data_IF_191925402291
#
_entry.id   IF_191925402291
#
_cell.length_a   1.000
_cell.length_b   1.000
_cell.length_c   1.000
_cell.angle_alpha   90.00
_cell.angle_beta   90.00
_cell.angle_gamma   90.00
#
_symmetry.space_group_name_H-M   'P 1'
#
loop_
_entity.id
_entity.type
_entity.pdbx_description
1 polymer ?
#
# COMPACT_ATOMS: atom_id res chain seq x y z
N UNK A 1 -16.41 -10.25 66.39
CA UNK A 1 -15.31 -9.27 67.40
C UNK A 1 -14.89 -8.37 66.21
N UNK A 2 -15.06 -6.97 66.22
CA UNK A 2 -14.69 -5.68 66.69
C UNK A 2 -13.50 -5.79 66.14
N UNK A 3 -13.19 -4.10 65.46
CA UNK A 3 -13.56 -2.87 65.50
C UNK A 3 -12.22 -2.10 65.38
N UNK A 4 -12.82 -1.05 63.81
CA UNK A 4 -13.38 0.11 64.13
C UNK A 4 -11.59 0.89 63.95
N UNK A 5 -11.79 1.55 63.49
CA UNK A 5 -11.03 2.95 63.33
C UNK A 5 -10.64 3.85 62.02
N UNK A 6 -11.77 4.69 61.44
CA UNK A 6 -12.05 6.25 61.39
C UNK A 6 -10.52 6.91 61.58
N UNK A 7 -10.50 8.02 60.73
CA UNK A 7 -10.64 9.11 60.75
C UNK A 7 -9.62 9.81 60.32
N UNK A 8 -10.57 10.77 58.75
CA UNK A 8 -10.54 12.59 58.54
C UNK A 8 -8.73 13.14 58.51
N UNK A 9 -8.85 14.11 57.44
CA UNK A 9 -9.42 15.13 57.57
C UNK A 9 -8.69 16.01 56.47
N UNK A 10 -9.08 16.60 56.27
CA UNK A 10 -8.99 18.25 55.25
C UNK A 10 -8.20 18.81 55.33
N UNK A 11 -7.73 19.41 54.24
CA UNK A 11 -8.73 20.87 54.15
C UNK A 11 -7.25 21.58 53.00
N UNK A 12 -7.36 22.08 52.15
CA UNK A 12 -7.53 23.73 51.78
C UNK A 12 -6.25 24.32 52.15
N UNK A 13 -5.85 25.36 50.86
CA UNK A 13 -6.08 26.08 50.16
C UNK A 13 -5.17 26.59 49.10
N UNK A 14 -5.51 27.14 48.02
CA UNK A 14 -5.63 28.58 47.42
C UNK A 14 -4.53 29.50 47.40
N UNK A 15 -4.31 30.04 46.34
CA UNK A 15 -4.27 31.67 45.92
C UNK A 15 -2.64 31.44 44.75
N UNK A 16 -3.20 31.56 43.33
CA UNK A 16 -3.91 32.80 42.94
C UNK A 16 -2.38 33.81 42.37
N UNK A 17 -2.00 34.13 41.05
CA UNK A 17 -1.50 35.06 40.82
C UNK A 17 -0.55 35.10 40.20
N UNK A 18 -0.46 35.67 38.83
CA UNK A 18 -0.12 37.07 38.64
C UNK A 18 0.94 37.28 37.26
N UNK A 19 0.05 37.41 36.43
CA UNK A 19 0.28 38.45 35.13
C UNK A 19 1.90 39.19 34.71
N UNK A 20 2.11 38.67 33.54
CA UNK A 20 3.42 39.53 33.41
C UNK A 20 3.68 40.02 31.96
N UNK A 21 2.76 40.39 31.03
CA UNK A 21 3.00 41.38 29.57
C UNK A 21 4.03 42.49 29.95
N UNK A 22 5.00 42.81 28.85
CA UNK A 22 5.73 43.45 28.17
C UNK A 22 7.11 42.68 27.15
N UNK A 23 6.67 43.21 25.96
CA UNK A 23 6.48 44.12 25.15
C UNK A 23 8.25 44.55 24.70
N UNK A 24 8.71 44.41 23.45
CA UNK A 24 9.56 45.55 22.51
C UNK A 24 11.11 45.30 22.69
N UNK A 25 11.56 45.14 21.52
CA UNK A 25 12.62 45.74 21.34
C UNK A 25 13.28 45.54 19.93
N UNK A 26 12.63 46.28 18.83
CA UNK A 26 13.25 46.72 17.69
C UNK A 26 14.99 46.88 17.70
N UNK A 27 15.70 46.76 16.74
CA UNK A 27 16.71 47.27 16.26
C UNK A 27 17.49 46.88 15.69
N UNK A 28 17.22 46.87 13.99
CA UNK A 28 18.21 47.73 13.05
C UNK A 28 19.67 48.06 13.04
N UNK A 29 19.94 47.78 11.96
CA UNK A 29 21.38 48.16 11.05
C UNK A 29 22.28 47.07 10.82
N UNK A 30 22.07 47.22 9.13
CA UNK A 30 22.63 47.98 8.27
C UNK A 30 24.00 48.08 8.07
N UNK A 31 24.65 48.00 7.10
CA UNK A 31 25.88 48.54 6.25
C UNK A 31 26.65 47.31 5.45
N UNK A 32 26.62 46.97 4.65
CA UNK A 32 27.30 47.82 3.16
C UNK A 32 28.38 47.31 2.60
N UNK A 33 28.62 47.48 1.49
CA UNK A 33 29.91 47.55 0.09
C UNK A 33 29.97 46.41 0.10
N UNK A 34 30.17 46.06 -1.25
CA UNK A 34 31.35 46.37 -2.66
C UNK A 34 31.85 45.81 -2.69
N UNK A 35 33.04 45.04 -3.62
CA UNK A 35 32.37 45.36 -4.83
C UNK A 35 33.45 44.03 -5.54
N UNK A 36 33.13 43.48 -6.61
CA UNK A 36 33.47 44.16 -8.70
C UNK A 36 34.39 42.78 -8.99
N UNK A 37 33.58 42.69 -10.56
CA UNK A 37 34.22 42.60 -11.70
C UNK A 37 35.01 41.41 -11.67
N UNK A 38 34.56 40.44 -12.77
CA UNK A 38 34.80 40.61 -14.09
C UNK A 38 34.29 39.36 -14.85
N UNK A 39 33.53 39.29 -15.78
CA UNK A 39 33.39 39.03 -17.08
C UNK A 39 33.96 37.45 -17.82
N UNK A 40 32.33 36.97 -18.30
CA UNK A 40 32.65 35.85 -18.81
C UNK A 40 33.18 35.30 -19.99
N UNK A 41 32.89 34.13 -20.82
CA UNK A 41 31.44 34.66 -21.84
C UNK A 41 30.69 33.38 -22.11
N UNK A 42 29.94 33.80 -22.53
CA UNK A 42 28.68 32.95 -23.43
C UNK A 42 29.53 31.21 -23.82
N UNK A 43 28.18 30.41 -23.50
CA UNK A 43 27.79 29.44 -24.29
C UNK A 43 26.26 29.01 -24.58
N UNK A 44 25.49 28.83 -25.74
CA UNK A 44 23.95 29.01 -26.24
C UNK A 44 23.92 27.71 -25.83
N UNK A 45 23.13 27.14 -24.76
CA UNK A 45 22.27 25.73 -25.10
C UNK A 45 20.65 26.12 -24.51
N UNK A 46 19.86 26.16 -25.58
CA UNK A 46 18.37 25.65 -25.97
C UNK A 46 17.60 25.17 -24.66
N UNK A 47 16.99 25.58 -24.33
CA UNK A 47 16.37 25.29 -23.08
C UNK A 47 14.70 25.40 -23.62
N UNK A 48 14.02 24.82 -24.39
CA UNK A 48 12.38 24.80 -24.78
C UNK A 48 11.89 24.44 -23.12
N UNK A 49 11.49 25.92 -22.81
CA UNK A 49 10.64 26.05 -22.30
C UNK A 49 8.95 25.52 -22.75
N UNK A 50 8.59 24.31 -22.27
CA UNK A 50 7.13 23.65 -21.94
C UNK A 50 6.42 24.36 -21.32
N UNK A 51 5.76 25.09 -21.98
CA UNK A 51 4.61 25.94 -20.68
C UNK A 51 3.29 24.85 -20.69
N UNK A 52 3.15 24.02 -19.75
CA UNK A 52 2.44 22.99 -19.61
C UNK A 52 1.21 23.89 -18.45
N UNK A 53 0.24 23.98 -19.67
CA UNK A 53 -1.39 24.34 -18.99
C UNK A 53 -1.75 23.33 -18.30
N UNK A 54 -1.56 23.15 -17.02
CA UNK A 54 -2.11 22.29 -16.24
C UNK A 54 -3.73 22.09 -16.41
N UNK A 55 -4.35 21.63 -16.74
CA UNK A 55 -5.67 21.21 -16.70
C UNK A 55 -5.96 20.70 -15.34
N UNK A 56 -7.03 21.00 -14.38
CA UNK A 56 -6.94 20.62 -13.08
C UNK A 56 -8.19 19.78 -13.19
N UNK A 57 -8.10 18.33 -13.57
CA UNK A 57 -8.85 17.58 -13.41
C UNK A 57 -8.73 16.58 -12.24
N UNK A 58 -9.56 17.76 -11.74
CA UNK A 58 -10.08 17.40 -10.35
C UNK A 58 -10.44 15.78 -10.26
N UNK A 59 -9.43 14.81 -9.73
CA UNK A 59 -9.97 13.83 -9.05
C UNK A 59 -10.58 13.73 -7.76
N UNK A 60 -12.39 13.88 -7.74
CA UNK A 60 -13.12 13.59 -6.99
C UNK A 60 -12.48 12.34 -5.98
N UNK A 61 -11.83 11.98 -5.28
CA UNK A 61 -11.83 11.28 -4.39
C UNK A 61 -12.88 11.01 -4.09
N UNK A 62 -13.66 9.79 -4.36
CA UNK A 62 -14.79 9.28 -3.71
C UNK A 62 -14.23 9.30 -2.12
N UNK A 63 -15.65 9.45 -1.40
CA UNK A 63 -15.71 9.52 -0.01
C UNK A 63 -15.81 8.07 0.27
N UNK A 64 -15.66 6.66 -0.12
CA UNK A 64 -15.94 5.77 0.56
C UNK A 64 -14.55 4.60 1.08
N UNK A 65 -13.15 5.71 1.65
CA UNK A 65 -12.05 4.92 2.70
C UNK A 65 -12.59 4.43 3.35
N UNK A 66 -12.48 3.17 3.31
CA UNK A 66 -12.96 2.21 5.17
C UNK A 66 -12.33 3.20 5.93
N UNK A 67 -13.21 2.77 6.87
CA UNK A 67 -12.65 4.01 8.26
C UNK A 67 -11.21 2.73 9.02
N UNK A 68 -11.33 1.70 8.61
CA UNK A 68 -10.08 0.72 9.39
C UNK A 68 -9.23 1.38 9.30
N UNK A 69 -7.97 1.46 10.13
CA UNK A 69 -6.50 2.26 10.03
C UNK A 69 -5.98 1.01 9.33
N UNK A 70 -5.16 2.33 8.74
CA UNK A 70 -4.30 1.66 7.51
C UNK A 70 -3.44 0.66 7.94
N UNK A 71 -2.85 -0.45 7.44
CA UNK A 71 -2.16 -1.32 8.10
C UNK A 71 -0.64 -1.23 8.04
N UNK A 72 0.30 -1.08 9.29
CA UNK A 72 1.24 -0.69 9.43
C UNK A 72 2.77 -1.59 8.61
N UNK A 73 3.42 -0.23 7.66
CA UNK A 73 4.42 -1.10 7.49
C UNK A 73 5.46 -1.85 8.21
N UNK A 74 6.01 -2.99 7.72
CA UNK A 74 7.10 -3.74 8.19
C UNK A 74 8.22 -2.89 8.16
N UNK A 75 9.08 -2.70 10.27
CA UNK A 75 9.81 -2.10 10.28
C UNK A 75 10.72 -3.01 11.06
N UNK A 76 12.04 -4.09 10.88
CA UNK A 76 12.78 -4.43 10.85
C UNK A 76 13.87 -3.59 11.69
N UNK A 77 14.38 -4.03 12.79
CA UNK A 77 15.41 -3.77 13.35
C UNK A 77 17.02 -4.53 12.68
N UNK A 78 17.83 -4.00 12.94
CA UNK A 78 18.73 -4.52 12.39
C UNK A 78 19.96 -4.77 13.29
N UNK A 79 19.43 -5.79 14.27
CA UNK A 79 19.96 -6.37 14.94
C UNK A 79 21.10 -7.50 14.47
N UNK A 80 20.62 -8.36 13.63
CA UNK A 80 21.19 -9.72 13.21
C UNK A 80 22.17 -9.44 12.04
N UNK A 81 21.83 -8.13 11.36
CA UNK A 81 22.21 -8.01 10.30
C UNK A 81 23.84 -7.18 10.75
N UNK A 82 23.99 -6.19 11.41
CA UNK A 82 24.46 -5.43 12.15
C UNK A 82 25.85 -6.43 12.86
N UNK A 83 25.19 -7.54 13.61
CA UNK A 83 26.19 -8.85 14.12
C UNK A 83 26.79 -9.43 13.01
N UNK A 84 25.90 -9.74 11.77
CA UNK A 84 26.67 -10.22 10.51
C UNK A 84 27.93 -9.58 10.00
N UNK A 85 27.52 -8.11 10.13
CA UNK A 85 28.74 -7.34 9.60
C UNK A 85 29.46 -7.12 10.29
N UNK A 86 29.62 -7.62 11.64
CA UNK A 86 30.69 -7.13 12.77
C UNK A 86 31.51 -8.48 12.87
N UNK A 87 30.57 -9.21 12.91
CA UNK A 87 32.04 -10.85 12.44
C UNK A 87 32.69 -11.08 11.41
N UNK A 88 32.47 -10.17 10.16
CA UNK A 88 33.34 -10.17 9.10
C UNK A 88 34.94 -9.56 9.45
N UNK A 89 35.76 -9.97 8.75
CA UNK A 89 37.35 -9.79 9.00
C UNK A 89 37.16 -8.37 8.52
N UNK A 90 38.13 -7.77 9.49
CA UNK A 90 37.76 -6.16 8.82
C UNK A 90 37.69 -5.65 7.72
N UNK A 91 39.18 -6.14 6.85
CA UNK A 91 38.80 -5.78 4.99
C UNK A 91 37.99 -5.84 4.79
N UNK A 92 37.08 -7.21 5.11
CA UNK A 92 35.77 -7.37 4.27
C UNK A 92 34.19 -6.80 4.90
N UNK A 93 34.66 -5.41 5.81
CA UNK A 93 33.68 -4.56 6.23
C UNK A 93 32.78 -4.34 5.50
N UNK A 94 33.64 -3.65 4.67
CA UNK A 94 33.87 -2.26 3.52
C UNK A 94 32.44 -3.29 2.38
N UNK A 95 32.81 -4.12 1.96
CA UNK A 95 32.55 -4.91 0.90
C UNK A 95 31.04 -5.20 1.79
N UNK A 96 31.07 -6.20 2.53
CA UNK A 96 29.79 -6.13 3.01
C UNK A 96 28.34 -5.09 3.59
N UNK A 97 28.94 -4.16 3.38
CA UNK A 97 28.16 -2.83 3.88
C UNK A 97 27.28 -2.42 2.56
N UNK A 98 28.16 -2.34 1.22
CA UNK A 98 27.84 -2.17 0.04
C UNK A 98 27.58 -3.08 -0.11
N UNK A 99 27.36 -4.83 -0.47
CA UNK A 99 27.06 -5.86 -0.39
C UNK A 99 24.58 -5.30 0.41
N UNK A 100 24.99 -5.35 1.51
CA UNK A 100 24.08 -4.88 2.70
C UNK A 100 23.32 -3.58 2.23
N UNK A 101 23.50 -2.96 1.62
CA UNK A 101 23.04 -1.23 1.25
C UNK A 101 22.74 -1.58 -0.46
N UNK A 102 23.21 -2.10 -0.92
CA UNK A 102 22.94 -2.59 -2.82
C UNK A 102 23.09 -3.59 -3.60
N UNK A 103 23.39 -4.61 -2.89
CA UNK A 103 23.63 -6.07 -3.17
C UNK A 103 24.62 -5.93 -4.26
N UNK A 104 25.04 -7.07 -4.99
CA UNK A 104 26.15 -7.04 -5.91
C UNK A 104 25.98 -6.29 -6.86
N UNK A 105 24.97 -5.71 -7.57
CA UNK A 105 24.89 -4.73 -8.46
C UNK A 105 25.10 -3.60 -8.34
N UNK A 106 24.67 -3.17 -7.03
CA UNK A 106 25.52 -2.34 -6.80
C UNK A 106 27.21 -2.16 -6.77
N UNK A 107 26.86 -3.36 -5.63
CA UNK A 107 29.39 -3.32 -5.37
C UNK A 107 29.45 -3.36 -6.68
N UNK A 108 29.11 -4.10 -8.06
CA UNK A 108 29.45 -4.08 -9.13
C UNK A 108 30.01 -2.84 -9.66
N UNK A 109 28.84 -1.71 -9.42
CA UNK A 109 28.63 0.01 -9.91
C UNK A 109 29.81 0.44 -9.31
N UNK A 110 29.93 0.50 -8.14
CA UNK A 110 31.05 0.91 -7.44
C UNK A 110 32.49 0.50 -7.41
N UNK A 111 32.61 -0.92 -8.04
CA UNK A 111 34.19 -1.32 -8.06
C UNK A 111 34.12 -0.37 -9.80
N UNK A 112 33.62 -0.42 -11.05
CA UNK A 112 33.38 0.12 -11.49
C UNK A 112 33.67 1.40 -11.73
N UNK A 113 33.27 2.39 -10.92
CA UNK A 113 33.22 4.24 -10.84
C UNK A 113 34.92 4.24 -10.47
N UNK A 114 35.20 3.16 -9.63
CA UNK A 114 36.46 3.75 -8.64
C UNK A 114 37.44 3.55 -9.43
N UNK A 115 37.07 2.39 -10.38
CA UNK A 115 38.26 1.97 -11.31
C UNK A 115 38.38 2.79 -12.12
N UNK A 116 37.51 3.43 -12.90
CA UNK A 116 37.61 4.92 -13.77
C UNK A 116 38.27 5.68 -12.92
N UNK A 117 37.94 6.37 -12.04
CA UNK A 117 38.70 7.39 -11.33
C UNK A 117 40.42 6.71 -11.02
N UNK A 118 40.57 5.73 -10.47
CA UNK A 118 42.08 5.19 -10.49
C UNK A 118 42.90 5.12 -11.61
N UNK A 119 42.10 4.84 -12.94
CA UNK A 119 42.67 5.09 -14.23
C UNK A 119 43.17 6.38 -15.27
N UNK A 120 42.20 7.30 -14.61
CA UNK A 120 41.86 8.84 -13.97
C UNK A 120 43.58 9.49 -13.82
N UNK A 121 43.50 8.61 -12.65
CA UNK A 121 44.52 9.05 -11.44
C UNK A 121 46.02 8.14 -11.84
N UNK A 122 45.74 7.05 -12.81
CA UNK A 122 47.33 6.32 -13.05
C UNK A 122 47.62 5.75 -11.64
N UNK A 123 46.76 5.63 -10.92
CA UNK A 123 46.18 4.53 -9.86
C UNK A 123 45.96 3.02 -10.10
N UNK A 124 46.71 1.69 -9.51
CA UNK A 124 46.23 0.47 -9.75
C UNK A 124 44.35 0.24 -9.86
N UNK A 125 43.90 -0.12 -10.62
CA UNK A 125 43.19 -0.74 -10.90
C UNK A 125 42.53 -1.88 -9.73
N UNK A 126 41.25 -2.15 -9.24
CA UNK A 126 40.86 -2.89 -8.22
C UNK A 126 40.19 -4.05 -8.90
N UNK A 127 40.86 -5.31 -9.00
CA UNK A 127 40.31 -6.81 -9.32
C UNK A 127 39.27 -6.91 -9.06
N UNK A 128 38.28 -6.75 -10.30
CA UNK A 128 36.49 -7.00 -9.79
C UNK A 128 36.00 -7.97 -9.63
N UNK A 129 36.58 -9.45 -10.78
CA UNK A 129 36.22 -10.67 -10.34
C UNK A 129 36.53 -10.84 -8.85
N UNK A 130 37.80 -11.38 -8.24
CA UNK A 130 38.31 -11.22 -6.72
C UNK A 130 37.04 -10.78 -5.84
N UNK A 131 37.20 -9.65 -6.00
CA UNK A 131 36.11 -8.90 -5.32
C UNK A 131 34.83 -9.21 -5.04
N UNK A 132 33.94 -9.68 -6.29
CA UNK A 132 32.98 -10.40 -6.58
C UNK A 132 32.67 -11.75 -6.10
N UNK A 133 33.76 -12.47 -6.34
CA UNK A 133 33.91 -13.78 -5.43
C UNK A 133 33.46 -13.97 -3.94
N UNK A 134 34.46 -12.86 -3.18
CA UNK A 134 34.61 -12.49 -1.80
C UNK A 134 33.02 -11.95 -1.88
N UNK A 135 32.34 -11.08 -2.63
CA UNK A 135 30.64 -10.85 -2.00
C UNK A 135 29.97 -11.86 -2.31
N UNK A 136 30.20 -12.94 -3.32
CA UNK A 136 29.01 -13.75 -3.53
C UNK A 136 29.05 -15.12 -2.07
N UNK A 137 30.71 -15.05 -1.29
CA UNK A 137 30.69 -16.12 -0.81
C UNK A 137 29.95 -15.42 0.95
N UNK A 138 29.92 -14.13 1.17
CA UNK A 138 29.17 -13.17 2.09
C UNK A 138 28.25 -13.40 1.96
N UNK A 139 27.41 -12.69 0.85
CA UNK A 139 26.26 -12.32 0.30
C UNK A 139 24.79 -13.37 0.86
N UNK A 140 24.93 -14.94 1.22
CA UNK A 140 23.94 -15.43 1.74
C UNK A 140 24.05 -15.57 3.24
N UNK A 141 25.30 -14.62 3.92
CA UNK A 141 25.10 -14.62 5.39
C UNK A 141 24.56 -13.40 6.24
N UNK A 142 24.60 -12.68 4.72
CA UNK A 142 24.24 -11.13 5.36
C UNK A 142 22.53 -11.20 4.73
N UNK A 143 22.19 -11.66 3.61
CA UNK A 143 21.03 -12.32 3.67
C UNK A 143 19.88 -12.93 4.67
N UNK A 144 20.56 -13.83 5.41
CA UNK A 144 20.00 -14.71 6.33
C UNK A 144 19.53 -13.64 7.38
N UNK A 145 20.60 -13.38 7.70
CA UNK A 145 20.76 -11.80 9.14
C UNK A 145 19.60 -11.34 8.50
N UNK A 146 19.28 -10.43 7.56
CA UNK A 146 18.48 -9.75 6.96
C UNK A 146 16.90 -9.86 7.08
N UNK A 147 16.55 -10.96 6.36
CA UNK A 147 15.88 -11.93 6.60
C UNK A 147 15.31 -11.88 7.86
N UNK A 148 16.11 -12.54 9.19
CA UNK A 148 15.88 -12.51 10.52
C UNK A 148 15.42 -11.27 11.33
N UNK A 149 16.57 -10.37 10.72
CA UNK A 149 15.68 -9.28 11.11
C UNK A 149 14.18 -8.72 10.95
N UNK A 150 13.90 -9.09 9.65
CA UNK A 150 12.40 -9.14 9.18
C UNK A 150 11.59 -9.87 9.59
N UNK A 151 11.98 -11.00 9.49
CA UNK A 151 11.28 -12.21 10.28
C UNK A 151 10.68 -11.68 11.86
N UNK A 152 11.79 -11.52 12.82
CA UNK A 152 11.26 -11.12 13.84
C UNK A 152 10.58 -10.12 14.03
N UNK A 153 10.61 -8.91 13.43
CA UNK A 153 9.86 -8.06 13.01
C UNK A 153 8.21 -8.21 12.65
N UNK A 154 8.31 -9.17 11.94
CA UNK A 154 6.93 -9.42 11.04
C UNK A 154 5.79 -10.53 12.07
N UNK A 155 6.66 -11.53 12.94
CA UNK A 155 6.01 -12.23 14.04
C UNK A 155 5.47 -11.31 15.26
N UNK A 156 6.11 -10.19 15.33
CA UNK A 156 6.01 -9.63 16.89
C UNK A 156 5.05 -8.40 16.49
N UNK A 157 5.24 -7.82 14.92
CA UNK A 157 3.50 -7.40 14.19
C UNK A 157 2.91 -8.17 13.23
N UNK A 158 2.41 -9.28 14.07
CA UNK A 158 1.54 -10.69 12.93
C UNK A 158 0.10 -9.68 12.91
N UNK A 159 -0.77 -9.11 14.12
CA UNK A 159 -1.64 -8.43 13.41
C UNK A 159 -1.85 -7.39 13.11
N UNK A 160 -1.24 -6.67 13.42
CA UNK A 160 -1.22 -5.23 12.46
C UNK A 160 0.00 -4.59 11.28
N UNK A 161 0.96 -5.61 10.74
CA UNK A 161 1.59 -5.37 9.40
C UNK A 161 1.16 -6.07 8.36
N UNK A 162 1.22 -4.91 7.36
CA UNK A 162 0.07 -5.13 5.80
C UNK A 162 0.35 -7.00 5.17
N UNK A 163 -0.68 -8.02 5.43
CA UNK A 163 -0.52 -8.98 5.18
C UNK A 163 0.22 -8.99 3.31
N UNK A 164 0.67 -7.99 3.36
CA UNK A 164 1.68 -8.04 1.43
C UNK A 164 3.20 -8.32 2.41
N UNK A 165 3.28 -7.73 3.01
CA UNK A 165 4.85 -7.36 3.88
C UNK A 165 4.90 -8.84 4.62
N UNK A 166 4.13 -9.19 5.28
CA UNK A 166 4.26 -10.51 5.90
C UNK A 166 4.38 -12.16 5.02
N UNK A 167 3.71 -11.78 3.77
CA UNK A 167 3.74 -12.60 3.01
C UNK A 167 4.83 -12.74 2.14
N UNK A 168 5.90 -11.30 1.91
CA UNK A 168 6.90 -11.03 1.10
C UNK A 168 8.02 -12.13 2.18
N UNK A 169 8.23 -11.48 3.53
CA UNK A 169 8.97 -12.58 4.37
C UNK A 169 8.93 -14.10 4.53
N UNK A 170 7.79 -14.29 4.57
CA UNK A 170 7.34 -16.18 4.18
C UNK A 170 8.09 -16.26 3.06
N UNK A 171 7.72 -15.79 1.72
CA UNK A 171 7.99 -16.09 0.73
C UNK A 171 9.36 -16.28 0.83
N UNK A 172 10.53 -15.20 1.22
CA UNK A 172 11.74 -15.18 1.50
C UNK A 172 12.52 -16.39 2.28
N UNK A 173 11.53 -16.83 3.12
CA UNK A 173 12.16 -17.94 3.57
C UNK A 173 12.56 -19.28 3.49
N UNK A 174 12.10 -19.57 2.19
CA UNK A 174 12.70 -20.58 1.37
C UNK A 174 14.10 -20.50 1.27
N UNK A 175 14.95 -19.59 0.49
CA UNK A 175 16.33 -18.87 0.43
C UNK A 175 16.93 -18.77 1.22
N UNK A 176 16.58 -17.55 2.80
CA UNK A 176 17.09 -17.11 3.42
C UNK A 176 17.15 -18.12 5.36
N UNK A 177 16.17 -19.36 5.51
CA UNK A 177 16.01 -19.79 6.44
C UNK A 177 16.78 -20.90 6.76
N UNK A 178 18.40 -21.11 6.90
CA UNK A 178 19.60 -22.04 6.40
C UNK A 178 19.52 -22.81 8.28
N UNK A 179 19.20 -22.01 9.22
CA UNK A 179 19.91 -22.65 10.20
C UNK A 179 18.55 -23.28 10.76
N UNK A 180 18.09 -23.91 11.75
CA UNK A 180 17.40 -24.37 12.56
C UNK A 180 16.51 -23.44 13.33
N UNK A 181 17.08 -22.51 13.80
CA UNK A 181 16.68 -21.36 14.55
C UNK A 181 15.75 -20.27 13.37
N UNK A 182 16.20 -20.46 12.47
CA UNK A 182 14.96 -19.44 11.12
C UNK A 182 14.57 -20.79 10.64
N UNK A 183 14.74 -21.80 10.36
CA UNK A 183 13.49 -22.70 10.03
C UNK A 183 12.57 -22.62 11.39
N UNK A 184 12.35 -22.41 12.51
CA UNK A 184 11.89 -22.96 13.47
C UNK A 184 10.61 -20.90 13.18
N UNK A 185 11.62 -20.34 13.25
CA UNK A 185 10.87 -18.79 13.15
C UNK A 185 9.83 -18.14 11.21
N UNK A 186 10.51 -19.39 10.57
CA UNK A 186 9.83 -19.38 9.94
C UNK A 186 8.52 -20.64 9.49
N UNK A 187 8.59 -21.40 10.20
CA UNK A 187 7.24 -22.19 10.33
C UNK A 187 6.51 -21.50 11.30
N UNK A 188 6.54 -20.63 12.19
CA UNK A 188 5.82 -20.40 13.30
C UNK A 188 5.03 -18.79 12.55
N UNK A 189 6.32 -17.98 11.24
CA UNK A 189 5.62 -16.83 10.26
C UNK A 189 4.70 -17.86 9.73
N UNK A 190 4.67 -19.27 8.89
CA UNK A 190 3.65 -19.56 8.32
C UNK A 190 2.22 -19.94 8.65
N UNK A 191 2.46 -20.41 9.80
CA UNK A 191 1.29 -20.94 11.18
C UNK A 191 0.46 -19.45 11.24
N UNK A 192 1.12 -18.61 11.71
CA UNK A 192 0.69 -16.68 11.86
C UNK A 192 0.35 -16.43 11.20
N UNK A 193 0.69 -16.58 9.06
CA UNK A 193 0.26 -15.77 8.49
C UNK A 193 -1.22 -16.31 8.48
N UNK A 194 -1.35 -18.14 8.13
CA UNK A 194 -2.45 -18.35 7.81
C UNK A 194 -3.22 -18.38 8.71
N UNK A 195 -3.32 -18.05 10.11
CA UNK A 195 -4.40 -18.11 11.26
C UNK A 195 -4.78 -16.59 10.89
N UNK A 196 -3.57 -15.70 10.72
CA UNK A 196 -4.16 -14.22 10.34
C UNK A 196 -5.21 -13.80 8.86
N UNK A 197 -4.98 -14.72 8.18
CA UNK A 197 -5.92 -14.89 6.82
C UNK A 197 -7.13 -15.32 7.05
N UNK A 198 -6.67 -16.11 7.77
CA UNK A 198 -7.91 -17.07 7.70
C UNK A 198 -9.29 -16.02 9.49
N UNK A 199 -8.78 -15.28 10.06
CA UNK A 199 -9.37 -14.09 10.59
C UNK A 199 -9.56 -13.28 9.97
N UNK A 200 -9.13 -12.35 8.64
CA UNK A 200 -9.38 -11.19 7.80
C UNK A 200 -10.47 -11.98 6.92
N UNK A 201 -10.23 -12.91 6.81
CA UNK A 201 -11.44 -13.55 5.95
C UNK A 201 -12.75 -13.46 6.91
N UNK A 202 -12.98 -14.32 7.84
CA UNK A 202 -14.08 -14.13 9.07
C UNK A 202 -14.55 -12.70 9.29
N UNK A 203 -13.78 -11.75 9.46
CA UNK A 203 -13.95 -10.56 9.66
C UNK A 203 -14.91 -10.07 8.95
N UNK A 204 -14.31 -10.00 7.57
CA UNK A 204 -14.53 -9.87 6.22
C UNK A 204 -16.33 -10.33 6.14
N UNK A 205 -16.47 -11.74 5.87
CA UNK A 205 -17.55 -12.23 5.80
C UNK A 205 -18.79 -11.62 6.91
N UNK A 206 -18.15 -11.64 7.93
CA UNK A 206 -19.17 -10.99 8.92
C UNK A 206 -19.48 -9.50 8.76
N UNK A 207 -18.66 -9.08 8.61
CA UNK A 207 -18.80 -7.55 8.08
C UNK A 207 -20.30 -7.16 6.72
N UNK A 208 -19.49 -8.40 5.75
CA UNK A 208 -20.93 -8.33 4.54
C UNK A 208 -22.02 -8.97 5.57
N UNK A 209 -22.28 -9.66 6.28
CA UNK A 209 -23.49 -10.31 6.62
C UNK A 209 -24.30 -9.10 7.39
N UNK A 210 -23.53 -8.21 8.27
CA UNK A 210 -23.89 -6.94 9.53
C UNK A 210 -24.50 -6.37 8.27
N UNK A 211 -23.44 -5.61 7.25
CA UNK A 211 -24.14 -5.18 6.33
C UNK A 211 -25.25 -5.12 5.55
N UNK A 212 -25.42 -6.23 5.32
CA UNK A 212 -26.70 -6.60 4.61
C UNK A 212 -27.49 -6.39 5.50
N UNK A 213 -27.70 -7.35 6.37
CA UNK A 213 -28.77 -6.99 7.58
C UNK A 213 -29.45 -5.83 7.86
N UNK A 214 -28.15 -4.81 8.26
CA UNK A 214 -28.92 -3.65 8.02
C UNK A 214 -29.76 -2.93 7.16
N UNK A 215 -29.63 -3.54 5.37
CA UNK A 215 -30.03 -2.94 4.61
C UNK A 215 -29.26 -2.20 4.04
N UNK A 216 -28.00 -2.27 3.97
CA UNK A 216 -27.17 -1.11 3.35
C UNK A 216 -26.84 -1.97 1.91
N UNK A 217 -27.29 -2.55 1.04
CA UNK A 217 -27.14 -3.43 0.27
C UNK A 217 -25.89 -2.85 -0.62
N UNK A 218 -25.77 -1.42 -0.94
CA UNK A 218 -24.75 -1.08 -1.45
C UNK A 218 -23.17 -1.30 -1.21
N UNK A 219 -23.60 -0.92 -0.29
CA UNK A 219 -21.81 -1.40 0.64
C UNK A 219 -22.26 -3.09 1.21
N UNK A 220 -22.90 -3.66 1.10
CA UNK A 220 -22.64 -5.06 0.81
C UNK A 220 -21.79 -5.81 -0.16
N UNK A 221 -22.50 -4.97 -1.49
CA UNK A 221 -22.10 -5.43 -2.43
C UNK A 221 -20.72 -4.73 -3.37
N UNK A 222 -20.42 -3.90 -2.75
CA UNK A 222 -18.89 -3.23 -2.96
C UNK A 222 -17.88 -4.14 -2.24
N UNK A 223 -18.21 -4.61 -0.99
CA UNK A 223 -17.28 -5.31 0.41
C UNK A 223 -17.47 -6.43 0.00
N UNK A 224 -18.15 -7.30 -0.94
CA UNK A 224 -18.25 -8.26 -1.44
C UNK A 224 -17.05 -8.72 -2.69
N UNK A 225 -17.37 -7.55 -3.33
CA UNK A 225 -16.50 -7.75 -4.80
C UNK A 225 -14.69 -7.41 -3.93
N UNK A 226 -14.10 -7.35 -2.92
CA UNK A 226 -12.71 -7.09 -2.17
C UNK A 226 -12.83 -7.69 -0.94
N UNK A 227 -12.76 -9.35 -1.39
CA UNK A 227 -12.05 -10.29 -0.33
C UNK A 227 -10.94 -9.86 0.27
N UNK A 228 -10.51 -10.36 1.46
CA UNK A 228 -8.66 -10.12 2.27
C UNK A 228 -8.17 -11.11 1.56
N UNK A 229 -8.42 -12.66 0.81
CA UNK A 229 -7.66 -13.17 0.23
C UNK A 229 -8.57 -13.47 -1.41
N UNK A 230 -7.24 -13.32 -2.20
CA UNK A 230 -7.86 -13.74 -3.97
C UNK A 230 -8.18 -15.26 -4.03
N UNK A 231 -9.34 -15.57 -4.69
CA UNK A 231 -9.72 -16.89 -4.55
C UNK A 231 -10.34 -17.18 -3.14
N UNK A 232 -10.71 -16.33 -2.26
CA UNK A 232 -11.84 -16.92 -1.52
C UNK A 232 -13.08 -16.41 -1.31
N UNK A 233 -14.04 -17.14 -2.37
CA UNK A 233 -15.63 -16.65 -2.55
C UNK A 233 -16.43 -16.92 -1.78
N UNK A 234 -17.27 -15.85 -1.16
CA UNK A 234 -18.52 -16.19 0.13
C UNK A 234 -18.73 -17.59 -0.22
N UNK A 235 -19.36 -17.97 0.81
CA UNK A 235 -20.27 -19.10 1.03
C UNK A 235 -21.28 -19.09 0.05
N UNK A 236 -22.00 -19.90 -0.47
CA UNK A 236 -23.22 -19.91 -1.57
C UNK A 236 -24.37 -19.40 -0.95
N UNK A 237 -24.82 -19.53 0.64
CA UNK A 237 -25.46 -19.46 1.15
C UNK A 237 -25.89 -17.41 1.58
N UNK A 238 -24.57 -16.88 1.13
CA UNK A 238 -24.46 -15.74 1.63
C UNK A 238 -24.34 -14.94 -0.01
N UNK A 239 -24.15 -16.04 -1.14
CA UNK A 239 -24.16 -15.13 -2.11
C UNK A 239 -25.42 -15.17 -2.80
N UNK A 240 -26.51 -16.22 -2.48
CA UNK A 240 -27.64 -16.18 -2.36
C UNK A 240 -28.81 -14.83 -1.75
N UNK A 241 -28.68 -14.72 -0.36
CA UNK A 241 -29.08 -14.04 0.54
C UNK A 241 -28.42 -12.43 -0.46
N UNK A 242 -27.47 -12.26 -0.56
CA UNK A 242 -26.92 -11.18 -1.28
C UNK A 242 -27.33 -10.83 -3.08
N UNK A 243 -27.68 -11.68 -3.69
CA UNK A 243 -28.54 -11.60 -5.07
C UNK A 243 -29.67 -11.64 -4.82
N UNK A 244 -30.61 -12.28 -3.93
CA UNK A 244 -32.21 -11.81 -3.38
C UNK A 244 -32.17 -10.59 -2.59
N UNK A 245 -31.20 -9.71 -1.88
CA UNK A 245 -31.67 -8.34 -1.57
C UNK A 245 -30.86 -7.31 -2.86
N UNK A 246 -30.25 -7.61 -3.62
CA UNK A 246 -29.74 -7.06 -4.67
C UNK A 246 -31.11 -6.87 -5.76
N UNK A 247 -31.99 -7.91 -6.10
CA UNK A 247 -33.19 -8.07 -6.96
C UNK A 247 -34.07 -7.21 -5.98
N UNK A 248 -34.63 -7.65 -4.98
CA UNK A 248 -35.43 -6.99 -4.07
C UNK A 248 -35.25 -5.31 -3.97
N UNK A 249 -34.00 -4.68 -4.42
CA UNK A 249 -33.62 -3.51 -4.55
C UNK A 249 -33.63 -2.62 -5.58
N UNK A 250 -34.13 -3.58 -6.96
CA UNK A 250 -34.07 -3.24 -8.21
C UNK A 250 -35.46 -3.17 -8.81
N UNK A 251 -36.38 -2.27 -8.34
CA UNK A 251 -37.29 -2.26 -8.65
C UNK A 251 -38.11 -0.68 -9.45
N UNK A 252 -39.01 -0.71 -9.83
CA UNK A 252 -39.62 0.54 -10.74
C UNK A 252 -39.79 1.56 -9.69
N UNK A 253 -39.66 1.71 -8.65
CA UNK A 253 -40.21 2.73 -7.47
C UNK A 253 -39.02 3.35 -7.47
N UNK A 254 -37.77 2.83 -7.07
CA UNK A 254 -36.85 3.62 -6.52
C UNK A 254 -36.24 4.60 -7.83
N UNK A 255 -35.46 5.33 -7.09
CA UNK A 255 -34.71 6.92 -8.14
C UNK A 255 -33.69 6.47 -9.03
N UNK A 256 -33.84 6.67 -9.97
CA UNK A 256 -32.76 6.22 -11.37
C UNK A 256 -31.32 6.37 -11.05
N UNK A 257 -31.27 7.31 -10.08
CA UNK A 257 -29.60 7.36 -9.59
C UNK A 257 -29.38 6.43 -8.41
N UNK A 258 -30.53 5.62 -7.35
CA UNK A 258 -30.09 4.68 -7.06
C UNK A 258 -29.99 3.68 -7.81
N UNK A 259 -30.45 3.44 -8.43
CA UNK A 259 -30.46 2.26 -9.97
C UNK A 259 -29.12 2.21 -10.22
N UNK A 260 -28.56 3.06 -10.57
CA UNK A 260 -27.27 3.25 -11.39
C UNK A 260 -25.96 2.91 -9.98
N UNK A 261 -26.33 3.57 -9.22
CA UNK A 261 -25.12 3.07 -7.72
C UNK A 261 -25.33 1.66 -7.58
N UNK A 262 -26.65 0.76 -7.51
CA UNK A 262 -26.62 -0.59 -7.38
C UNK A 262 -25.79 -1.32 -8.24
N UNK A 263 -26.67 -1.22 -9.66
CA UNK A 263 -26.02 -1.76 -10.90
C UNK A 263 -24.44 -1.76 -11.02
N UNK A 264 -23.57 -0.27 -10.74
CA UNK A 264 -22.52 -0.16 -10.59
C UNK A 264 -21.72 -1.20 -9.59
N UNK A 265 -22.66 -1.10 -8.50
CA UNK A 265 -22.16 -2.23 -7.50
C UNK A 265 -22.23 -3.39 -7.46
N UNK A 266 -23.39 -4.06 -8.06
CA UNK A 266 -23.57 -5.25 -8.80
C UNK A 266 -22.43 -5.73 -9.62
N UNK A 267 -22.25 -4.65 -10.67
CA UNK A 267 -20.70 -5.27 -11.60
C UNK A 267 -19.53 -5.76 -11.07
N UNK A 268 -19.66 -5.34 -10.28
CA UNK A 268 -18.18 -5.26 -9.55
C UNK A 268 -18.52 -6.79 -8.61
N UNK A 269 -19.73 -7.06 -7.93
CA UNK A 269 -19.64 -8.14 -7.03
C UNK A 269 -19.54 -9.84 -7.30
N UNK A 270 -19.47 -10.36 -6.78
CA UNK A 270 -19.51 -11.95 -7.13
C UNK A 270 -20.68 -12.50 -7.66
N UNK A 271 -21.98 -11.28 -7.23
CA UNK A 271 -23.27 -12.04 -7.61
C UNK A 271 -23.74 -11.79 -8.85
N UNK A 272 -22.99 -10.65 -9.57
CA UNK A 272 -23.38 -10.01 -10.65
C UNK A 272 -24.02 -10.75 -11.98
N UNK A 273 -23.72 -12.05 -12.08
CA UNK A 273 -24.26 -13.22 -13.01
C UNK A 273 -25.97 -13.54 -12.08
N UNK A 274 -26.32 -13.55 -11.47
CA UNK A 274 -27.42 -14.02 -10.73
C UNK A 274 -28.05 -12.79 -10.27
N UNK A 275 -27.77 -11.22 -10.45
CA UNK A 275 -29.36 -10.35 -10.11
C UNK A 275 -30.08 -10.72 -11.33
N UNK A 276 -31.27 -10.01 -11.09
CA UNK A 276 -32.38 -10.25 -12.16
C UNK A 276 -33.45 -9.26 -11.46
N UNK A 277 -33.69 -8.20 -12.03
CA UNK A 277 -34.39 -7.19 -11.21
C UNK A 277 -35.67 -7.31 -11.26
N UNK A 278 -36.78 -7.16 -10.40
CA UNK A 278 -38.06 -7.46 -9.86
C UNK A 278 -38.75 -6.06 -10.52
N UNK A 279 -37.96 -5.60 -11.00
CA UNK A 279 -38.63 -4.50 -11.84
C UNK A 279 -38.15 -3.37 -12.45
N UNK A 280 -38.55 -2.95 -13.79
CA UNK A 280 -37.50 -1.67 -14.19
C UNK A 280 -38.02 -0.27 -14.22
N UNK A 281 -37.73 0.75 -14.38
CA UNK A 281 -38.06 2.01 -14.06
C UNK A 281 -39.59 2.25 -15.44
N UNK A 282 -40.34 2.74 -15.37
CA UNK A 282 -41.39 2.56 -16.90
C UNK A 282 -40.65 3.88 -17.72
N UNK A 283 -39.64 4.61 -17.56
CA UNK A 283 -39.39 5.34 -18.66
C UNK A 283 -38.01 5.72 -17.76
N UNK A 284 -36.50 5.00 -18.78
CA UNK A 284 -35.08 4.86 -18.12
C UNK A 284 -34.69 6.11 -18.49
N UNK A 285 -34.30 7.30 -17.91
CA UNK A 285 -33.56 8.35 -17.97
C UNK A 285 -32.32 7.67 -18.94
N UNK A 286 -31.50 8.77 -19.65
CA UNK A 286 -30.75 8.22 -20.73
C UNK A 286 -29.31 8.26 -20.23
N UNK A 287 -29.29 8.94 -19.13
CA UNK A 287 -27.94 8.47 -17.97
C UNK A 287 -27.93 7.01 -17.05
N UNK A 288 -28.61 6.39 -16.45
CA UNK A 288 -29.49 5.15 -16.16
C UNK A 288 -29.13 4.11 -17.82
N UNK A 289 -29.83 4.56 -18.72
CA UNK A 289 -28.93 3.85 -19.96
C UNK A 289 -27.27 3.84 -20.18
N UNK A 290 -27.08 5.02 -20.17
CA UNK A 290 -25.64 4.46 -20.79
C UNK A 290 -24.47 4.01 -19.36
N UNK A 291 -25.13 4.12 -17.59
CA UNK A 291 -24.47 2.84 -16.82
C UNK A 291 -25.02 1.74 -17.21
N UNK A 292 -26.01 1.09 -17.62
CA UNK A 292 -26.25 -0.13 -18.05
C UNK A 292 -25.47 -0.38 -19.57
N UNK A 293 -25.55 0.36 -20.28
CA UNK A 293 -25.01 0.05 -21.58
C UNK A 293 -23.08 -0.16 -21.46
N UNK A 294 -22.74 0.61 -19.92
CA UNK A 294 -20.94 0.36 -19.44
C UNK A 294 -21.03 -0.88 -19.27
N UNK A 295 -22.14 -1.34 -18.20
CA UNK A 295 -21.82 -2.44 -18.05
C UNK A 295 -22.49 -3.89 -18.08
N UNK A 296 -22.93 -3.58 -19.43
CA UNK A 296 -23.54 -4.58 -20.00
C UNK A 296 -23.48 -6.30 -19.77
N UNK A 297 -22.00 -5.97 -20.40
CA UNK A 297 -21.37 -7.37 -20.20
C UNK A 297 -20.78 -8.32 -18.85
N UNK A 298 -20.71 -7.61 -17.90
CA UNK A 298 -21.15 -7.69 -16.50
C UNK A 298 -22.22 -8.59 -15.71
N UNK A 299 -23.47 -7.26 -16.06
CA UNK A 299 -24.68 -7.97 -15.63
C UNK A 299 -25.54 -7.82 -17.15
N UNK A 300 -25.07 -9.42 -17.83
CA UNK A 300 -26.06 -9.69 -19.11
C UNK A 300 -28.04 -9.73 -18.68
N UNK A 301 -28.23 -10.03 -17.57
CA UNK A 301 -29.90 -10.37 -17.29
C UNK A 301 -30.27 -8.90 -16.89
N UNK A 302 -29.61 -8.24 -16.07
CA UNK A 302 -30.25 -6.57 -16.33
C UNK A 302 -29.86 -6.22 -17.38
N UNK A 303 -29.08 -5.84 -18.09
CA UNK A 303 -29.30 -5.25 -19.80
C UNK A 303 -29.68 -5.74 -20.65
N UNK A 304 -30.50 -7.32 -20.53
CA UNK A 304 -31.55 -7.87 -21.28
C UNK A 304 -32.60 -7.08 -20.98
N UNK A 305 -33.14 -7.28 -19.79
CA UNK A 305 -34.27 -6.53 -19.04
C UNK A 305 -34.50 -4.53 -19.33
N UNK A 306 -33.21 -4.41 -19.82
CA UNK A 306 -33.97 -2.54 -20.66
C UNK A 306 -33.65 -2.49 -22.27
N UNK A 307 -33.53 -4.07 -22.78
CA UNK A 307 -33.41 -4.23 -24.36
C UNK A 307 -31.96 -3.56 -24.78
N UNK A 308 -30.97 -3.80 -23.68
CA UNK A 308 -29.74 -3.54 -24.11
C UNK A 308 -29.28 -4.81 -24.30
N UNK A 309 -27.98 -4.83 -25.39
CA UNK A 309 -27.43 -6.39 -25.95
C UNK A 309 -26.47 -6.03 -25.32
N UNK A 310 -25.70 -7.38 -24.39
CA UNK A 310 -24.23 -7.17 -23.84
C UNK A 310 -23.42 -7.10 -25.45
N UNK A 311 -22.84 -5.84 -25.02
CA UNK A 311 -21.68 -5.43 -25.71
C UNK A 311 -20.09 -5.34 -25.37
N UNK A 312 -18.94 -5.78 -25.74
CA UNK A 312 -18.06 -5.90 -25.60
C UNK A 312 -17.28 -4.71 -25.30
N UNK A 313 -16.60 -4.18 -24.67
CA UNK A 313 -16.07 -2.63 -24.37
C UNK A 313 -14.65 -2.37 -25.38
N UNK A 314 -14.74 -1.71 -26.08
CA UNK A 314 -14.48 -1.45 -26.98
C UNK A 314 -12.55 -1.10 -26.26
N UNK A 315 -12.17 -1.85 -26.82
CA UNK A 315 -10.53 -1.76 -26.62
C UNK A 315 -9.98 -0.90 -27.20
N UNK A 316 -9.72 0.05 -26.65
CA UNK A 316 -8.84 1.19 -27.30
C UNK A 316 -7.68 0.68 -27.42
N UNK A 317 -8.13 0.65 -28.64
CA UNK A 317 -6.48 -0.08 -29.77
C UNK A 317 -5.38 1.61 -29.35
N UNK A 318 -4.70 1.40 -28.90
CA UNK A 318 -3.80 2.25 -28.64
C UNK A 318 -3.07 2.75 -30.64
N UNK A 319 -3.00 3.67 -30.93
CA UNK A 319 -2.46 3.69 -32.41
C UNK A 319 -1.33 3.36 -32.15
N UNK A 320 -1.09 2.26 -33.35
CA UNK A 320 0.17 1.81 -33.30
C UNK A 320 1.39 2.91 -33.76
N UNK A 321 2.11 3.25 -32.86
CA UNK A 321 3.52 4.24 -33.93
C UNK A 321 3.88 3.17 -34.93
N UNK A 322 3.66 4.34 -36.11
CA UNK A 322 4.35 4.03 -37.46
C UNK A 322 5.69 3.68 -37.10
N UNK A 323 6.19 2.71 -37.78
CA UNK A 323 7.82 1.96 -37.87
C UNK A 323 8.53 3.42 -38.54
N UNK A 324 9.40 3.98 -37.77
CA UNK A 324 10.44 4.79 -38.01
C UNK A 324 10.92 4.04 -39.51
N UNK A 325 11.10 4.81 -40.93
CA UNK A 325 11.48 4.04 -41.51
C UNK A 325 13.38 4.39 -41.89
#
# INVERSE_FOLDING_TARGET
PRRDGDSRGRRRDDKKGGSGRRERGDRRSASDKRSDRASGPEDKGNGRRRSGKGTESGKRRSPTASTAPRPKRLRPRRKHRKAALAALPEEMRLIGQHLARAGIPGLRDAITTQNKGAAEAGEPEIPVDLLLQLAERIQPNLRTADWHDRAEAALAGMSEVDLRDLRSVVVAADTAARTDETRDLAEKLREGLVARVEHEHTEWMNEVRTTLDDGRIVRALRLSSRPPKAGSPLPAPELERLAEAANASLTSQISQERWATIIDAVALSPVHLRVVPEGIPAEPAEELLEVVRRVSMSIPDVATSFGIKPTPPRRNRRPRRPAAS
#
